data_IF_772412066439
#
_entry.id   IF_772412066439
#
_cell.length_a   1.000
_cell.length_b   1.000
_cell.length_c   1.000
_cell.angle_alpha   90.00
_cell.angle_beta   90.00
_cell.angle_gamma   90.00
#
_symmetry.space_group_name_H-M   'P 1'
#
loop_
_entity.id
_entity.type
_entity.pdbx_description
1 polymer ?
#
# COMPACT_ATOMS: atom_id res chain seq x y z
N UNK A 1 27.21 17.23 38.07
CA UNK A 1 28.16 17.31 37.15
C UNK A 1 27.67 17.28 35.75
N UNK A 2 26.73 18.06 35.61
CA UNK A 2 27.35 19.26 34.82
C UNK A 2 27.63 18.71 32.99
N UNK A 3 26.87 19.00 31.84
CA UNK A 3 26.95 19.84 30.55
C UNK A 3 28.47 19.01 29.54
N UNK A 4 28.05 18.17 28.54
CA UNK A 4 27.63 19.06 27.34
C UNK A 4 27.45 17.68 26.11
N UNK A 5 27.02 18.08 24.97
CA UNK A 5 27.09 18.28 24.04
C UNK A 5 26.01 18.45 22.99
N UNK A 6 25.34 20.07 22.88
CA UNK A 6 24.14 19.97 21.78
C UNK A 6 25.46 20.85 20.88
N UNK A 7 25.69 20.28 19.52
CA UNK A 7 25.98 21.04 18.59
C UNK A 7 24.98 21.57 18.11
N UNK A 8 24.89 22.68 17.64
CA UNK A 8 24.26 24.01 17.63
C UNK A 8 24.37 24.23 15.56
N UNK A 9 23.58 24.10 14.82
CA UNK A 9 23.86 24.36 13.84
C UNK A 9 22.83 25.69 13.53
N UNK A 10 23.26 27.04 13.88
CA UNK A 10 22.88 28.27 13.13
C UNK A 10 22.72 27.94 12.06
N UNK A 11 21.81 28.15 11.37
CA UNK A 11 22.09 28.70 9.83
C UNK A 11 21.23 29.74 9.97
N UNK A 12 22.53 30.66 9.39
CA UNK A 12 21.61 32.28 8.95
C UNK A 12 20.57 32.29 7.86
N UNK A 13 19.28 32.21 8.71
CA UNK A 13 17.92 33.36 7.91
C UNK A 13 18.46 34.26 6.87
N UNK A 14 19.28 34.51 6.25
CA UNK A 14 19.68 35.53 5.64
C UNK A 14 18.32 36.50 5.22
N UNK A 15 18.54 37.62 5.75
CA UNK A 15 17.59 38.79 5.13
C UNK A 15 17.90 38.84 3.58
N UNK A 16 16.87 38.18 2.75
CA UNK A 16 16.77 38.64 1.17
C UNK A 16 15.74 37.65 0.40
N UNK A 17 14.24 38.14 0.95
CA UNK A 17 12.93 38.19 0.68
C UNK A 17 11.96 38.91 0.62
N UNK A 18 12.50 39.93 1.12
CA UNK A 18 11.71 41.46 1.45
C UNK A 18 12.42 42.30 0.52
N UNK A 19 12.67 42.14 -0.43
CA UNK A 19 13.22 43.29 -1.45
C UNK A 19 13.09 42.84 -3.06
N UNK A 20 12.18 42.55 -3.67
CA UNK A 20 11.44 42.22 -5.26
C UNK A 20 10.31 42.81 -5.58
N UNK A 21 9.98 43.72 -4.83
CA UNK A 21 8.49 45.01 -4.70
C UNK A 21 9.02 45.81 -4.65
N UNK A 22 10.20 46.67 -6.04
CA UNK A 22 10.27 47.95 -6.34
C UNK A 22 10.90 48.02 -7.74
N UNK A 23 10.48 47.33 -8.89
CA UNK A 23 10.91 47.68 -9.84
C UNK A 23 9.55 47.23 -11.23
N UNK A 24 8.56 47.63 -11.03
CA UNK A 24 7.70 47.57 -12.17
C UNK A 24 7.39 48.74 -12.79
N UNK A 25 7.83 48.79 -14.37
CA UNK A 25 8.16 49.72 -14.72
C UNK A 25 6.75 49.87 -16.00
N UNK A 26 5.88 50.52 -16.50
CA UNK A 26 4.96 50.44 -17.08
C UNK A 26 5.05 50.05 -18.35
N UNK A 27 4.74 48.84 -19.33
CA UNK A 27 5.10 48.51 -20.65
C UNK A 27 3.70 49.06 -21.71
N UNK A 28 3.73 49.58 -22.46
CA UNK A 28 2.44 50.61 -23.38
C UNK A 28 2.38 49.42 -24.09
N UNK A 29 0.59 49.43 -24.10
CA UNK A 29 0.14 48.50 -24.78
C UNK A 29 -0.36 49.47 -25.73
N UNK A 30 0.61 49.02 -27.32
CA UNK A 30 0.35 49.04 -28.31
C UNK A 30 1.45 48.53 -29.33
N UNK A 31 1.25 47.35 -29.96
CA UNK A 31 2.03 47.17 -31.39
C UNK A 31 1.25 45.15 -30.82
N UNK A 32 0.36 44.92 -31.76
CA UNK A 32 -0.46 43.74 -31.64
C UNK A 32 -1.26 43.68 -33.25
N UNK A 33 -1.49 44.74 -34.04
CA UNK A 33 -1.83 44.88 -35.59
C UNK A 33 -0.64 44.98 -36.15
N UNK A 34 0.08 44.07 -37.08
CA UNK A 34 0.29 44.41 -38.22
C UNK A 34 1.66 43.19 -38.91
N UNK A 35 0.67 42.29 -39.61
CA UNK A 35 1.79 40.79 -39.85
C UNK A 35 1.20 40.22 -40.70
N UNK A 36 -0.35 40.35 -41.51
CA UNK A 36 -0.74 39.62 -42.42
C UNK A 36 -1.08 39.99 -43.75
N UNK A 37 -0.15 40.17 -44.75
CA UNK A 37 0.05 40.14 -46.24
C UNK A 37 1.63 39.66 -46.65
N UNK A 38 1.46 38.23 -47.59
CA UNK A 38 2.52 38.38 -47.98
C UNK A 38 1.99 36.52 -48.54
N UNK A 39 1.56 37.00 -49.49
CA UNK A 39 2.17 35.72 -50.85
C UNK A 39 1.56 34.48 -50.49
N UNK A 40 0.15 33.99 -51.51
CA UNK A 40 0.10 32.84 -52.48
C UNK A 40 1.20 32.46 -53.09
N UNK A 41 1.65 31.35 -53.11
CA UNK A 41 2.24 30.55 -54.39
C UNK A 41 1.28 29.32 -54.06
N UNK A 42 0.82 28.90 -55.28
CA UNK A 42 0.01 27.56 -55.45
C UNK A 42 1.02 26.94 -56.44
N UNK A 43 1.10 25.91 -55.95
CA UNK A 43 2.13 24.46 -55.86
C UNK A 43 0.87 23.03 -55.95
N UNK A 44 -0.27 23.21 -56.99
CA UNK A 44 -0.90 22.09 -56.59
C UNK A 44 -0.12 20.70 -56.50
N UNK A 45 -0.11 20.08 -56.01
CA UNK A 45 0.31 18.27 -55.85
C UNK A 45 -0.86 18.05 -55.14
N UNK A 46 -1.92 17.24 -55.73
CA UNK A 46 -2.77 16.61 -55.63
C UNK A 46 -1.79 15.43 -55.01
N UNK A 47 -2.34 15.09 -53.78
CA UNK A 47 -2.14 13.44 -53.09
C UNK A 47 -3.48 13.44 -52.21
N UNK A 48 -4.10 12.34 -53.00
CA UNK A 48 -5.32 11.75 -52.59
C UNK A 48 -5.68 11.48 -51.53
N UNK A 49 -6.35 11.53 -50.27
CA UNK A 49 -6.35 10.55 -49.32
C UNK A 49 -6.37 9.19 -49.89
N UNK A 50 -5.20 8.50 -48.88
CA UNK A 50 -6.07 6.68 -49.39
C UNK A 50 -6.72 6.23 -47.86
N UNK A 51 -7.73 6.13 -48.72
CA UNK A 51 -8.62 5.12 -47.36
C UNK A 51 -7.97 4.40 -46.72
N UNK A 52 -7.49 4.29 -45.34
CA UNK A 52 -7.54 3.40 -44.35
C UNK A 52 -8.85 2.75 -44.29
N UNK A 53 -8.62 0.91 -44.17
CA UNK A 53 -9.93 0.80 -43.62
C UNK A 53 -10.21 0.58 -42.15
N UNK A 54 -11.40 0.99 -42.22
CA UNK A 54 -11.63 1.31 -40.55
C UNK A 54 -11.00 0.09 -39.72
N UNK A 55 -10.73 -0.06 -38.57
CA UNK A 55 -10.13 -0.96 -37.74
C UNK A 55 -11.23 -2.08 -37.25
N UNK A 56 -10.99 -3.49 -37.24
CA UNK A 56 -12.11 -4.02 -37.29
C UNK A 56 -12.77 -4.51 -36.64
N UNK A 57 -14.22 -4.44 -36.48
CA UNK A 57 -14.86 -4.37 -35.58
C UNK A 57 -15.00 -5.42 -34.27
N UNK A 58 -14.05 -5.03 -33.19
CA UNK A 58 -13.89 -5.91 -32.32
C UNK A 58 -15.35 -6.86 -31.59
N UNK A 59 -14.85 -7.67 -31.92
CA UNK A 59 -15.70 -8.86 -31.88
C UNK A 59 -16.38 -9.04 -30.55
N UNK A 60 -17.53 -9.22 -30.11
CA UNK A 60 -17.79 -9.36 -28.51
C UNK A 60 -16.78 -10.43 -28.08
N UNK A 61 -16.24 -10.26 -26.95
CA UNK A 61 -15.60 -11.52 -26.59
C UNK A 61 -16.37 -12.87 -26.17
N UNK A 62 -15.81 -13.65 -26.71
CA UNK A 62 -16.34 -14.94 -26.99
C UNK A 62 -16.16 -15.39 -25.64
N UNK A 63 -17.12 -15.35 -24.75
CA UNK A 63 -17.43 -16.52 -23.98
C UNK A 63 -17.53 -17.54 -23.93
N UNK A 64 -16.49 -18.38 -23.15
CA UNK A 64 -16.24 -19.92 -22.84
C UNK A 64 -16.76 -20.26 -21.11
N UNK A 65 -17.72 -21.43 -22.03
CA UNK A 65 -19.33 -22.11 -20.92
C UNK A 65 -17.97 -23.05 -20.82
N UNK A 66 -17.72 -23.43 -18.93
CA UNK A 66 -17.14 -24.64 -18.24
C UNK A 66 -18.14 -24.88 -17.45
N UNK A 67 -18.37 -26.27 -17.00
CA UNK A 67 -18.87 -26.36 -15.72
C UNK A 67 -18.04 -26.85 -15.03
N UNK A 68 -18.18 -26.48 -13.51
CA UNK A 68 -17.93 -26.05 -11.93
C UNK A 68 -18.74 -26.95 -10.85
N UNK A 69 -18.49 -27.81 -10.79
CA UNK A 69 -19.25 -29.28 -10.35
C UNK A 69 -20.60 -28.90 -10.18
N UNK A 70 -21.18 -29.11 -11.84
CA UNK A 70 -22.12 -29.35 -12.96
C UNK A 70 -22.91 -28.12 -12.98
N UNK A 71 -22.29 -27.37 -12.71
CA UNK A 71 -22.87 -25.18 -12.93
C UNK A 71 -21.98 -24.77 -14.31
N UNK A 72 -23.10 -24.53 -14.55
CA UNK A 72 -22.46 -23.33 -16.13
C UNK A 72 -21.70 -21.94 -15.86
N UNK A 73 -20.66 -22.34 -15.67
CA UNK A 73 -20.02 -20.89 -15.63
C UNK A 73 -19.63 -20.24 -17.22
N UNK A 74 -19.72 -18.98 -16.86
CA UNK A 74 -19.39 -18.24 -18.77
C UNK A 74 -17.98 -17.99 -18.15
N UNK A 75 -16.87 -18.08 -18.67
CA UNK A 75 -15.75 -16.91 -18.22
C UNK A 75 -15.13 -16.94 -19.87
N UNK A 76 -13.98 -15.57 -19.38
CA UNK A 76 -13.47 -14.53 -20.51
C UNK A 76 -12.26 -15.85 -20.97
N UNK A 77 -11.64 -15.95 -22.18
CA UNK A 77 -10.84 -16.56 -22.38
C UNK A 77 -9.73 -16.22 -22.18
N UNK A 78 -8.99 -17.09 -21.81
CA UNK A 78 -7.76 -16.68 -20.51
C UNK A 78 -7.56 -16.97 -19.51
N UNK A 79 -9.13 -16.75 -19.31
CA UNK A 79 -9.06 -17.14 -17.40
C UNK A 79 -8.56 -18.52 -16.87
N UNK A 80 -8.02 -18.49 -15.84
CA UNK A 80 -7.68 -19.93 -14.95
C UNK A 80 -8.51 -20.74 -14.68
N UNK A 81 -8.26 -21.74 -14.51
CA UNK A 81 -9.52 -22.41 -13.69
C UNK A 81 -9.61 -22.22 -12.48
N UNK A 82 -8.69 -21.71 -11.78
CA UNK A 82 -8.84 -20.85 -10.37
C UNK A 82 -9.91 -19.89 -10.10
N UNK A 83 -9.86 -19.01 -11.34
CA UNK A 83 -10.37 -17.69 -11.46
C UNK A 83 -12.16 -18.38 -12.22
N UNK A 84 -12.06 -19.30 -12.77
CA UNK A 84 -13.48 -19.62 -12.78
C UNK A 84 -14.01 -20.16 -11.91
N UNK A 85 -13.77 -21.31 -11.58
CA UNK A 85 -14.46 -21.35 -9.71
C UNK A 85 -14.23 -20.50 -8.74
N UNK A 86 -13.62 -19.37 -8.91
CA UNK A 86 -13.58 -18.18 -7.82
C UNK A 86 -14.73 -17.53 -9.03
N UNK A 87 -15.30 -17.46 -10.08
CA UNK A 87 -16.94 -16.64 -10.46
C UNK A 87 -18.17 -17.23 -10.14
N UNK A 88 -17.80 -18.63 -10.03
CA UNK A 88 -18.96 -20.15 -9.45
C UNK A 88 -18.81 -19.93 -8.07
N UNK A 89 -18.64 -19.19 -7.48
CA UNK A 89 -18.25 -18.63 -5.64
C UNK A 89 -17.55 -20.05 -4.96
N UNK A 90 -17.00 -20.94 -5.45
CA UNK A 90 -15.83 -22.00 -5.12
C UNK A 90 -14.67 -21.25 -5.13
N UNK A 91 -14.45 -21.50 -3.40
CA UNK A 91 -12.97 -20.75 -3.57
C UNK A 91 -11.86 -22.30 -3.18
N UNK A 92 -11.00 -22.22 -4.29
CA UNK A 92 -9.99 -23.37 -4.12
C UNK A 92 -8.98 -22.89 -3.23
N UNK A 93 -8.18 -23.89 -2.61
CA UNK A 93 -6.97 -23.69 -1.36
C UNK A 93 -5.87 -23.19 -2.26
N UNK A 94 -5.06 -22.37 -1.68
CA UNK A 94 -3.85 -21.62 -2.56
C UNK A 94 -2.89 -21.25 -1.63
N UNK A 95 -1.30 -21.36 -1.71
CA UNK A 95 -0.31 -20.84 -0.94
C UNK A 95 0.29 -19.98 -2.35
N UNK A 96 0.64 -20.27 -3.27
CA UNK A 96 1.93 -19.74 -4.40
C UNK A 96 1.20 -18.58 -4.85
N UNK A 97 -0.12 -19.40 -5.94
CA UNK A 97 -1.15 -18.28 -6.68
C UNK A 97 -1.32 -16.69 -5.35
N UNK A 98 -1.61 -16.07 -6.26
CA UNK A 98 -1.87 -14.54 -5.70
C UNK A 98 -1.97 -13.65 -6.98
N UNK A 99 -3.33 -13.00 -6.46
CA UNK A 99 -3.88 -12.48 -8.03
C UNK A 99 -3.30 -11.42 -8.52
N UNK A 100 -1.95 -10.61 -7.94
CA UNK A 100 -1.13 -9.90 -8.51
C UNK A 100 0.41 -10.01 -8.24
N UNK A 101 0.56 -11.44 -8.67
CA UNK A 101 1.88 -11.73 -9.10
C UNK A 101 1.47 -13.00 -10.02
N UNK A 102 2.63 -13.22 -10.65
CA UNK A 102 3.02 -14.19 -11.74
C UNK A 102 2.50 -15.62 -11.53
N UNK A 103 1.95 -16.32 -11.87
CA UNK A 103 1.42 -17.62 -11.94
C UNK A 103 3.33 -18.64 -11.80
N UNK A 104 3.22 -19.10 -10.20
CA UNK A 104 3.54 -19.75 -10.40
C UNK A 104 4.39 -21.92 -10.52
N UNK A 105 3.07 -21.65 -9.22
CA UNK A 105 2.17 -23.70 -9.62
C UNK A 105 3.91 -24.40 -8.74
N UNK A 106 4.31 -24.01 -7.64
CA UNK A 106 5.27 -24.67 -6.58
C UNK A 106 4.56 -25.55 -5.66
N UNK A 107 3.40 -24.91 -5.00
CA UNK A 107 2.54 -25.44 -4.05
C UNK A 107 2.01 -26.50 -4.35
N UNK A 108 1.12 -26.67 -5.34
CA UNK A 108 0.32 -27.71 -5.68
C UNK A 108 -0.97 -27.87 -4.85
N UNK A 109 -1.28 -26.79 -3.90
CA UNK A 109 -2.14 -27.37 -3.23
C UNK A 109 -3.95 -27.18 -3.96
N UNK A 110 -3.24 -26.29 -5.14
CA UNK A 110 -4.93 -25.85 -5.49
C UNK A 110 -5.43 -27.16 -6.78
N UNK A 111 -4.86 -28.30 -6.79
CA UNK A 111 -4.87 -29.21 -7.59
C UNK A 111 -6.53 -29.51 -7.46
N UNK A 112 -7.25 -29.89 -9.36
CA UNK A 112 -8.53 -30.18 -8.95
C UNK A 112 -8.66 -31.50 -10.43
N UNK A 113 -9.75 -32.17 -10.36
CA UNK A 113 -9.68 -33.09 -11.23
C UNK A 113 -10.46 -32.31 -12.46
N UNK A 114 -9.97 -32.59 -13.30
CA UNK A 114 -11.23 -32.20 -15.03
C UNK A 114 -10.98 -33.43 -15.68
N UNK A 115 -12.78 -33.72 -16.10
CA UNK A 115 -12.98 -34.56 -16.91
C UNK A 115 -11.56 -34.88 -18.03
N UNK A 116 -11.58 -36.09 -18.17
CA UNK A 116 -10.74 -36.21 -19.83
C UNK A 116 -9.38 -36.18 -18.98
N UNK A 117 -9.22 -35.66 -18.09
CA UNK A 117 -7.48 -35.31 -17.45
C UNK A 117 -6.74 -36.62 -17.01
N UNK A 118 -5.85 -37.48 -17.06
CA UNK A 118 -5.81 -38.77 -16.47
C UNK A 118 -4.73 -38.17 -14.79
N UNK A 119 -4.83 -36.67 -14.44
CA UNK A 119 -4.22 -36.46 -13.35
C UNK A 119 -4.33 -35.10 -13.13
N UNK A 120 -4.63 -34.78 -11.49
CA UNK A 120 -4.73 -33.93 -11.31
C UNK A 120 -4.56 -32.49 -11.73
N UNK A 121 -4.98 -31.54 -11.84
CA UNK A 121 -5.00 -30.67 -12.80
C UNK A 121 -4.39 -28.67 -12.09
N UNK A 122 -2.81 -28.47 -12.24
CA UNK A 122 -3.00 -27.48 -11.19
C UNK A 122 -3.97 -26.10 -11.59
N UNK A 123 -5.40 -25.67 -10.62
CA UNK A 123 -6.17 -24.88 -11.24
C UNK A 123 -5.45 -22.90 -11.27
N UNK A 124 -4.43 -23.05 -10.58
CA UNK A 124 -3.78 -21.58 -10.90
C UNK A 124 -3.39 -21.52 -12.19
N UNK A 125 -2.93 -22.20 -13.26
CA UNK A 125 -1.89 -22.24 -14.28
C UNK A 125 -2.65 -22.86 -15.28
N UNK A 126 -3.53 -23.81 -14.78
CA UNK A 126 -4.28 -24.32 -16.48
C UNK A 126 -5.42 -23.20 -16.90
N UNK A 127 -5.39 -22.71 -18.40
CA UNK A 127 -6.72 -22.33 -18.64
C UNK A 127 -7.27 -22.89 -19.14
N UNK A 128 -8.95 -22.30 -18.96
CA UNK A 128 -9.99 -22.52 -19.38
C UNK A 128 -9.97 -23.18 -20.90
N UNK A 129 -10.40 -24.32 -20.97
CA UNK A 129 -11.04 -24.67 -22.26
C UNK A 129 -12.14 -24.83 -22.58
N UNK A 130 -13.12 -24.71 -23.66
CA UNK A 130 -14.59 -25.17 -23.94
C UNK A 130 -14.87 -26.35 -23.39
N UNK A 131 -16.05 -26.42 -22.89
CA UNK A 131 -16.48 -27.61 -22.05
C UNK A 131 -16.05 -28.46 -21.28
N UNK A 132 -14.88 -27.65 -20.43
CA UNK A 132 -14.31 -28.44 -19.35
C UNK A 132 -15.19 -28.57 -18.64
N UNK A 133 -15.09 -29.78 -17.76
CA UNK A 133 -15.73 -30.22 -16.37
C UNK A 133 -14.62 -30.55 -15.49
N UNK A 134 -14.56 -29.36 -14.40
CA UNK A 134 -13.86 -29.12 -13.39
C UNK A 134 -14.75 -30.12 -11.64
N UNK A 135 -14.26 -30.81 -10.98
CA UNK A 135 -14.42 -30.98 -9.90
C UNK A 135 -13.85 -30.98 -9.16
N UNK A 136 -14.10 -30.12 -7.99
CA UNK A 136 -13.35 -29.50 -7.44
C UNK A 136 -13.57 -29.97 -5.44
N UNK A 137 -14.91 -30.91 -5.33
CA UNK A 137 -14.92 -31.98 -4.40
C UNK A 137 -14.99 -33.08 -4.50
N UNK A 138 -13.95 -34.01 -5.65
CA UNK A 138 -14.35 -35.41 -6.11
C UNK A 138 -13.52 -35.99 -4.83
N UNK A 139 -13.12 -37.30 -5.15
CA UNK A 139 -12.04 -38.46 -3.97
C UNK A 139 -10.20 -37.78 -4.14
N UNK A 140 -10.54 -38.28 -5.69
CA UNK A 140 -8.71 -37.37 -5.83
C UNK A 140 -8.74 -36.37 -6.25
N UNK A 141 -9.64 -35.12 -5.89
CA UNK A 141 -9.09 -34.04 -5.47
C UNK A 141 -8.90 -33.83 -3.78
N UNK A 142 -9.67 -34.26 -3.25
CA UNK A 142 -9.26 -35.03 -1.71
C UNK A 142 -8.44 -34.90 -1.09
N UNK A 143 -8.00 -35.98 -1.60
CA UNK A 143 -6.75 -36.84 -2.04
C UNK A 143 -5.79 -36.01 -1.99
N UNK A 144 -5.42 -35.10 -3.34
CA UNK A 144 -4.58 -34.99 -3.73
C UNK A 144 -4.29 -33.43 -2.24
N UNK A 145 -5.25 -32.98 -2.53
CA UNK A 145 -4.93 -31.69 -1.12
C UNK A 145 -4.70 -32.22 0.38
N UNK A 146 -4.75 -33.39 0.50
CA UNK A 146 -4.52 -34.23 1.91
C UNK A 146 -3.12 -34.37 1.70
N UNK A 147 -2.72 -35.11 1.06
CA UNK A 147 -1.17 -35.62 0.89
C UNK A 147 -0.17 -34.29 0.20
N UNK A 148 -0.87 -32.71 -0.42
CA UNK A 148 0.02 -31.89 -0.34
C UNK A 148 -0.24 -31.25 0.69
N UNK A 149 -1.11 -30.94 1.63
CA UNK A 149 -0.96 -30.39 3.00
C UNK A 149 0.12 -31.43 3.72
N UNK A 150 0.09 -32.54 4.03
CA UNK A 150 1.04 -33.70 4.49
C UNK A 150 2.36 -33.16 3.86
N UNK A 151 2.38 -33.20 2.95
CA UNK A 151 4.68 -32.72 2.67
C UNK A 151 4.48 -31.38 2.71
N UNK A 152 3.38 -30.53 2.69
CA UNK A 152 4.13 -29.33 3.59
C UNK A 152 4.44 -29.00 5.07
N UNK A 153 3.68 -30.00 5.91
CA UNK A 153 3.79 -30.20 7.76
C UNK A 153 4.74 -31.08 7.83
N UNK A 154 5.30 -31.94 7.15
CA UNK A 154 6.35 -33.06 7.33
C UNK A 154 7.75 -32.18 7.92
N UNK A 155 8.26 -30.66 6.86
CA UNK A 155 9.20 -30.44 7.17
C UNK A 155 8.82 -28.84 7.85
N UNK A 156 8.04 -28.87 8.20
CA UNK A 156 7.33 -27.41 8.81
C UNK A 156 7.20 -27.54 10.52
N UNK A 157 7.57 -26.20 11.21
CA UNK A 157 8.16 -26.82 12.53
C UNK A 157 6.76 -26.57 13.97
N UNK A 158 6.57 -26.90 14.82
CA UNK A 158 5.80 -26.81 15.35
C UNK A 158 5.97 -25.61 16.54
N UNK A 159 5.86 -24.36 15.40
CA UNK A 159 6.05 -23.06 16.02
C UNK A 159 4.55 -22.23 15.99
N UNK A 160 3.44 -22.89 15.91
CA UNK A 160 2.06 -22.22 15.84
C UNK A 160 1.79 -21.25 17.31
N UNK A 161 2.39 -21.67 18.71
CA UNK A 161 1.80 -21.13 19.50
C UNK A 161 2.83 -19.73 19.69
N UNK A 162 4.01 -19.85 19.02
CA UNK A 162 5.13 -18.64 19.33
C UNK A 162 4.95 -17.81 18.02
N UNK A 163 4.16 -18.48 16.77
CA UNK A 163 4.48 -17.45 16.01
C UNK A 163 3.16 -16.60 15.93
N UNK A 164 4.13 -15.40 15.21
CA UNK A 164 2.95 -13.94 15.11
C UNK A 164 2.01 -14.36 14.30
N UNK A 165 1.76 -14.94 13.57
CA UNK A 165 0.45 -15.46 11.70
C UNK A 165 -0.38 -16.18 12.41
N UNK A 166 -0.20 -17.17 14.25
CA UNK A 166 -0.57 -17.88 14.56
C UNK A 166 -2.73 -17.40 14.62
N UNK A 167 -3.07 -18.05 14.37
CA UNK A 167 -5.08 -17.79 13.95
C UNK A 167 -4.93 -16.84 12.55
N UNK A 168 -4.36 -16.21 11.62
CA UNK A 168 -4.24 -15.90 10.49
C UNK A 168 -3.28 -16.32 9.48
N UNK A 169 -3.19 -17.60 9.61
CA UNK A 169 -2.07 -17.86 8.69
C UNK A 169 -2.71 -18.94 7.70
N UNK A 170 -2.82 -19.03 6.13
CA UNK A 170 -3.17 -19.72 5.52
C UNK A 170 -2.98 -21.09 5.70
N UNK A 171 -1.95 -21.59 6.17
CA UNK A 171 -1.61 -22.81 6.35
C UNK A 171 -2.74 -23.72 7.27
N UNK A 172 -2.54 -22.86 8.29
CA UNK A 172 -3.38 -23.24 9.61
C UNK A 172 -4.28 -23.58 9.35
N UNK A 173 -5.20 -22.51 8.73
CA UNK A 173 -6.78 -22.82 8.11
C UNK A 173 -6.63 -23.66 7.44
N UNK A 174 -6.28 -24.08 6.02
CA UNK A 174 -6.37 -24.83 4.96
C UNK A 174 -6.20 -26.31 5.58
N UNK A 175 -4.94 -26.25 6.44
CA UNK A 175 -4.83 -27.74 6.78
C UNK A 175 -5.91 -27.90 7.77
N UNK A 176 -6.48 -26.89 8.41
CA UNK A 176 -7.92 -27.39 9.20
C UNK A 176 -8.95 -28.09 8.26
N UNK A 177 -8.90 -27.02 7.36
CA UNK A 177 -10.45 -27.33 6.03
C UNK A 177 -10.57 -28.32 5.11
N UNK A 178 -8.69 -28.88 4.63
CA UNK A 178 -8.43 -29.70 3.66
C UNK A 178 -7.27 -30.42 3.73
N UNK A 179 -6.94 -30.35 4.86
CA UNK A 179 -5.55 -31.26 5.32
C UNK A 179 -6.41 -32.70 6.43
N UNK A 180 -5.49 -33.22 6.16
CA UNK A 180 -5.47 -34.97 7.16
C UNK A 180 -5.65 -33.87 8.33
N UNK A 181 -6.47 -35.00 9.95
CA UNK A 181 -6.29 -35.20 10.68
C UNK A 181 -4.87 -35.07 11.77
N UNK A 182 -4.30 -36.21 11.13
CA UNK A 182 -3.23 -36.20 11.99
C UNK A 182 -1.70 -36.70 10.76
N UNK A 183 -0.44 -36.66 11.26
CA UNK A 183 0.87 -36.63 10.50
C UNK A 183 0.79 -38.53 10.91
N UNK A 184 1.66 -38.76 9.51
CA UNK A 184 1.96 -40.10 9.43
C UNK A 184 3.53 -40.01 9.54
N UNK A 185 4.04 -38.88 9.48
CA UNK A 185 5.55 -38.93 9.81
C UNK A 185 6.14 -38.75 10.89
N UNK A 186 6.49 -40.10 11.33
CA UNK A 186 7.44 -40.84 12.23
C UNK A 186 8.71 -40.72 11.44
N UNK A 187 10.04 -39.66 12.45
CA UNK A 187 10.93 -39.77 12.14
C UNK A 187 11.69 -41.07 12.73
N UNK A 188 12.00 -42.15 11.99
CA UNK A 188 12.69 -43.56 12.01
C UNK A 188 13.75 -43.26 12.22
N UNK A 189 14.51 -42.42 12.00
CA UNK A 189 16.34 -41.82 11.81
C UNK A 189 16.46 -41.35 13.02
N UNK A 190 15.96 -40.46 13.50
CA UNK A 190 15.87 -39.60 14.67
C UNK A 190 16.50 -38.21 13.86
N UNK A 191 16.90 -38.26 13.06
CA UNK A 191 17.58 -36.84 12.25
C UNK A 191 16.70 -35.97 12.21
N UNK A 192 15.72 -35.65 12.98
CA UNK A 192 14.39 -34.26 12.97
C UNK A 192 14.24 -33.96 11.94
N UNK A 193 13.66 -32.99 11.97
CA UNK A 193 12.84 -31.97 10.65
C UNK A 193 13.57 -31.57 10.33
N UNK A 194 14.03 -30.88 8.70
CA UNK A 194 14.96 -30.01 8.32
C UNK A 194 14.61 -28.69 9.07
N UNK A 195 15.69 -28.01 9.80
CA UNK A 195 16.10 -26.61 10.19
C UNK A 195 16.72 -25.40 9.19
N UNK A 196 16.65 -24.69 8.97
CA UNK A 196 17.18 -23.53 8.08
C UNK A 196 17.58 -22.12 8.85
N UNK A 197 18.66 -21.49 8.50
CA UNK A 197 19.33 -20.45 9.11
C UNK A 197 18.42 -19.05 9.04
N UNK A 198 18.21 -18.14 10.04
CA UNK A 198 17.19 -17.10 9.45
C UNK A 198 18.39 -16.05 9.08
N UNK A 199 17.43 -15.08 7.89
CA UNK A 199 18.23 -14.12 7.06
C UNK A 199 17.85 -12.88 7.49
N UNK A 200 18.76 -12.24 7.97
CA UNK A 200 19.12 -10.71 7.99
C UNK A 200 18.06 -9.83 7.00
N UNK A 201 17.16 -10.04 7.24
CA UNK A 201 16.32 -8.43 5.73
C UNK A 201 16.06 -7.44 6.53
N UNK A 202 16.53 -6.88 7.79
CA UNK A 202 16.89 -5.14 8.31
C UNK A 202 16.09 -5.29 9.18
N UNK A 203 15.59 -4.22 9.37
CA UNK A 203 14.87 -3.91 10.58
C UNK A 203 13.05 -4.16 10.92
N UNK A 204 13.28 -4.02 9.30
CA UNK A 204 11.34 -4.02 9.49
C UNK A 204 10.65 -5.91 9.32
N UNK A 205 11.83 -6.38 8.35
CA UNK A 205 11.03 -7.83 8.62
C UNK A 205 11.68 -8.70 9.48
N UNK A 206 11.15 -9.27 10.40
CA UNK A 206 11.85 -10.74 11.31
C UNK A 206 11.47 -11.76 10.29
N UNK A 207 12.61 -12.27 10.09
CA UNK A 207 13.02 -14.00 8.83
C UNK A 207 12.27 -14.64 10.20
N UNK A 208 11.85 -16.03 10.09
CA UNK A 208 11.88 -17.56 10.66
C UNK A 208 11.86 -18.24 9.24
N UNK A 209 12.98 -18.57 8.61
CA UNK A 209 13.16 -19.59 7.91
C UNK A 209 12.32 -21.03 7.56
N UNK A 210 12.78 -21.80 8.98
CA UNK A 210 12.27 -23.02 9.23
C UNK A 210 11.05 -23.26 8.74
N UNK A 211 10.06 -21.81 8.91
CA UNK A 211 8.63 -22.01 8.20
C UNK A 211 8.05 -21.77 7.21
N UNK A 212 8.86 -21.25 6.24
CA UNK A 212 8.79 -21.20 5.24
C UNK A 212 8.68 -22.63 4.25
N UNK A 213 7.22 -22.68 3.64
CA UNK A 213 7.04 -23.68 2.07
C UNK A 213 7.48 -23.33 1.07
N UNK A 214 8.14 -22.57 1.00
CA UNK A 214 8.64 -22.60 -0.56
C UNK A 214 7.83 -21.85 -1.93
N UNK A 215 7.02 -21.10 -1.38
CA UNK A 215 5.87 -20.51 -2.03
C UNK A 215 6.53 -19.60 -2.81
N UNK A 216 7.68 -18.85 -3.26
CA UNK A 216 8.00 -17.89 -3.96
C UNK A 216 7.17 -16.66 -3.88
N UNK A 217 6.03 -16.27 -3.17
CA UNK A 217 5.41 -15.19 -3.26
C UNK A 217 6.11 -13.88 -3.01
N UNK A 218 7.18 -13.85 -2.18
CA UNK A 218 8.02 -13.24 -1.75
C UNK A 218 8.99 -12.18 -2.42
N UNK A 219 9.67 -13.63 -3.56
CA UNK A 219 10.58 -13.23 -4.23
C UNK A 219 9.93 -12.89 -5.67
N UNK A 220 8.98 -13.42 -6.30
CA UNK A 220 8.14 -12.95 -7.46
C UNK A 220 7.88 -11.12 -6.70
N UNK A 221 7.06 -10.70 -5.99
CA UNK A 221 7.04 -9.97 -5.35
C UNK A 221 8.04 -8.81 -5.45
N UNK A 222 9.37 -9.63 -4.56
CA UNK A 222 10.59 -8.53 -4.80
C UNK A 222 10.90 -7.88 -6.37
N UNK A 223 10.69 -9.31 -7.22
CA UNK A 223 11.24 -8.97 -8.58
C UNK A 223 10.13 -7.68 -9.57
N UNK A 224 9.07 -8.46 -9.28
CA UNK A 224 7.73 -8.35 -10.43
C UNK A 224 7.59 -6.55 -10.03
N UNK A 225 6.98 -6.75 -8.62
CA UNK A 225 6.40 -5.40 -8.31
C UNK A 225 6.68 -4.16 -7.25
N UNK A 226 8.09 -5.10 -6.34
CA UNK A 226 8.88 -3.82 -5.53
C UNK A 226 10.57 -3.58 -6.46
N UNK A 227 10.44 -4.05 -7.45
CA UNK A 227 11.53 -4.08 -8.80
C UNK A 227 12.81 -3.97 -7.98
N UNK A 228 13.00 -4.58 -6.82
CA UNK A 228 14.02 -5.17 -6.30
C UNK A 228 14.83 -6.53 -6.17
N UNK A 229 15.18 -6.67 -7.21
CA UNK A 229 15.72 -8.17 -7.49
C UNK A 229 16.54 -8.62 -6.71
N UNK A 230 16.66 -8.68 -4.85
CA UNK A 230 17.68 -8.49 -3.90
C UNK A 230 16.78 -10.32 -3.11
N UNK A 231 15.54 -10.47 -3.76
CA UNK A 231 15.39 -11.92 -2.98
C UNK A 231 15.33 -13.22 -4.14
N UNK A 232 16.06 -14.73 -3.46
CA UNK A 232 15.86 -15.48 -4.44
C UNK A 232 15.83 -16.67 -4.05
N UNK A 233 16.02 -17.45 -4.64
CA UNK A 233 15.95 -19.20 -4.24
C UNK A 233 17.49 -19.46 -4.35
N UNK A 234 18.43 -19.83 -3.21
CA UNK A 234 19.69 -21.00 -2.85
C UNK A 234 19.20 -21.72 -2.80
N UNK A 235 20.36 -23.06 -3.84
CA UNK A 235 20.56 -24.23 -3.46
C UNK A 235 19.40 -25.02 -4.00
N UNK A 236 19.04 -26.22 -3.96
CA UNK A 236 18.01 -27.15 -4.35
C UNK A 236 17.63 -28.11 -3.78
N UNK A 237 16.59 -28.45 -3.98
CA UNK A 237 15.22 -30.10 -3.42
C UNK A 237 14.80 -29.57 -2.01
N UNK A 238 15.22 -30.01 -0.80
CA UNK A 238 15.05 -29.81 0.25
C UNK A 238 15.40 -28.80 1.21
N UNK A 239 17.16 -28.63 1.02
CA UNK A 239 18.06 -27.92 1.06
C UNK A 239 17.88 -26.20 0.58
N UNK A 240 16.79 -26.07 -0.42
CA UNK A 240 16.26 -24.55 -1.03
C UNK A 240 16.33 -23.66 0.03
N UNK A 241 16.56 -22.49 0.18
CA UNK A 241 16.56 -21.49 0.88
C UNK A 241 15.99 -20.12 0.22
N UNK A 242 15.19 -19.83 0.92
CA UNK A 242 14.51 -18.41 0.27
C UNK A 242 15.61 -17.32 1.43
N UNK A 243 15.69 -16.07 0.49
CA UNK A 243 16.45 -14.74 1.08
C UNK A 243 17.61 -14.63 0.24
N UNK A 244 18.38 -13.40 0.74
CA UNK A 244 19.63 -13.04 0.08
C UNK A 244 20.75 -13.94 0.12
N UNK A 245 21.39 -13.86 -0.91
CA UNK A 245 22.57 -15.05 -0.82
C UNK A 245 23.79 -14.50 0.11
N UNK A 246 23.81 -13.60 0.08
CA UNK A 246 24.85 -12.48 0.88
C UNK A 246 23.90 -11.69 2.28
N UNK A 247 24.37 -11.19 3.13
CA UNK A 247 23.67 -10.51 4.27
C UNK A 247 23.73 -9.44 3.57
N UNK A 248 22.36 -9.24 2.88
CA UNK A 248 21.94 -8.08 2.27
C UNK A 248 20.53 -7.66 2.50
N UNK A 249 19.95 -6.40 3.58
CA UNK A 249 19.08 -6.30 4.15
C UNK A 249 18.26 -5.68 3.03
N UNK A 250 16.58 -5.99 2.92
CA UNK A 250 15.92 -6.18 1.44
C UNK A 250 15.43 -4.00 1.58
N UNK A 251 16.20 -3.20 0.80
CA UNK A 251 15.89 -2.17 0.97
C UNK A 251 14.81 -1.38 -0.30
N UNK A 252 13.35 -1.63 0.15
CA UNK A 252 12.66 -1.22 -0.77
C UNK A 252 11.22 -0.41 -0.10
N UNK A 253 10.92 1.14 -0.58
CA UNK A 253 9.99 1.33 0.04
C UNK A 253 8.81 0.75 0.58
N UNK A 254 8.27 -0.28 -0.49
CA UNK A 254 7.18 -1.18 -0.78
C UNK A 254 7.98 -2.91 0.06
N UNK A 255 8.77 -2.83 0.56
CA UNK A 255 9.21 -4.56 0.80
C UNK A 255 8.34 -4.69 1.90
N UNK A 256 8.02 -4.38 3.31
CA UNK A 256 6.67 -4.52 4.23
C UNK A 256 5.40 -5.45 3.86
N UNK A 257 5.05 -5.15 2.28
CA UNK A 257 4.13 -6.28 1.66
C UNK A 257 4.73 -7.52 1.38
N UNK A 258 5.89 -8.05 1.46
CA UNK A 258 6.03 -9.52 1.88
C UNK A 258 5.32 -9.93 2.82
N UNK A 259 5.47 -9.01 3.66
CA UNK A 259 4.89 -10.02 4.88
C UNK A 259 3.51 -10.48 5.02
N UNK A 260 2.44 -9.64 4.79
CA UNK A 260 1.05 -10.03 4.01
C UNK A 260 0.97 -10.75 3.08
N UNK A 261 1.91 -10.90 2.11
CA UNK A 261 2.16 -12.26 1.21
C UNK A 261 2.09 -13.65 1.60
N UNK A 262 3.48 -13.79 2.46
CA UNK A 262 3.54 -14.24 3.06
C UNK A 262 2.15 -15.52 3.80
N UNK A 263 2.19 -17.07 3.00
CA UNK A 263 0.73 -17.38 3.50
C UNK A 263 1.51 -18.35 4.84
N UNK A 264 2.65 -17.84 5.24
CA UNK A 264 2.72 -18.36 6.74
C UNK A 264 4.02 -17.86 7.32
N UNK A 265 4.22 -17.63 8.78
CA UNK A 265 4.85 -16.60 9.28
C UNK A 265 6.38 -16.98 9.53
N UNK A 266 6.69 -16.84 8.27
CA UNK A 266 8.16 -17.02 7.87
C UNK A 266 8.81 -15.58 7.48
N UNK A 267 8.04 -15.04 7.17
CA UNK A 267 8.43 -13.13 7.06
C UNK A 267 6.85 -12.84 8.04
N UNK A 268 7.72 -12.12 9.41
CA UNK A 268 6.40 -11.51 10.00
C UNK A 268 7.26 -9.68 9.78
N UNK A 269 6.07 -8.86 10.66
CA UNK A 269 6.47 -7.65 11.03
C UNK A 269 7.48 -7.65 12.34
N UNK A 270 8.92 -6.99 12.28
CA UNK A 270 9.64 -7.52 13.48
C UNK A 270 9.07 -6.41 14.34
N UNK A 271 8.55 -5.13 14.43
CA UNK A 271 7.78 -4.06 15.24
C UNK A 271 7.13 -4.35 15.95
N UNK A 272 6.26 -5.33 14.99
CA UNK A 272 4.66 -5.99 15.65
C UNK A 272 4.98 -7.32 16.30
N UNK A 273 6.26 -8.01 16.26
CA UNK A 273 6.77 -8.94 16.73
C UNK A 273 6.18 -9.42 18.21
N UNK A 274 5.65 -10.71 18.39
CA UNK A 274 5.00 -11.06 20.07
C UNK A 274 4.37 -9.80 20.82
N UNK A 275 3.73 -8.82 20.25
CA UNK A 275 3.12 -7.56 20.66
C UNK A 275 1.98 -7.90 21.11
N UNK A 276 1.26 -8.64 19.81
CA UNK A 276 -0.58 -8.85 20.16
C UNK A 276 -1.00 -10.15 19.02
N UNK A 277 -1.79 -11.22 18.66
CA UNK A 277 -2.23 -11.57 18.20
C UNK A 277 -3.84 -11.57 17.49
N UNK A 278 -3.86 -11.55 16.51
CA UNK A 278 -5.36 -11.38 15.07
C UNK A 278 -6.54 -11.64 16.03
N UNK A 279 -7.39 -12.48 16.68
CA UNK A 279 -8.20 -12.53 17.68
C UNK A 279 -8.49 -11.78 18.64
N UNK A 280 -7.59 -10.93 18.97
CA UNK A 280 -7.52 -10.02 20.32
C UNK A 280 -7.74 -8.35 19.76
N UNK A 281 -7.68 -8.26 18.40
CA UNK A 281 -6.92 -6.99 17.92
C UNK A 281 -8.57 -6.38 17.16
N UNK A 282 -8.60 -5.52 17.42
CA UNK A 282 -10.10 -4.48 16.72
C UNK A 282 -9.96 -4.04 15.35
N UNK A 283 -10.43 -4.28 14.09
CA UNK A 283 -9.87 -3.92 12.78
C UNK A 283 -11.05 -2.43 12.67
N UNK A 284 -10.48 -1.38 12.39
CA UNK A 284 -10.92 -0.08 11.73
C UNK A 284 -10.60 0.42 10.26
N UNK A 285 -11.32 0.28 9.06
CA UNK A 285 -11.07 0.76 8.25
C UNK A 285 -10.79 1.77 7.98
N UNK A 286 -9.50 2.25 8.01
CA UNK A 286 -9.20 4.22 7.57
C UNK A 286 -8.51 4.31 6.33
N UNK A 287 -8.10 5.61 6.23
CA UNK A 287 -7.69 6.11 4.50
C UNK A 287 -5.60 6.22 5.43
N UNK A 288 -4.31 5.85 4.69
CA UNK A 288 -3.58 6.90 4.89
C UNK A 288 -3.17 7.86 4.84
N UNK A 289 -2.29 8.64 5.29
CA UNK A 289 -2.10 10.81 5.67
C UNK A 289 -0.33 10.59 5.33
N UNK A 290 0.51 9.47 5.05
CA UNK A 290 1.96 9.92 5.02
C UNK A 290 2.08 10.15 3.78
N UNK A 291 1.07 9.77 2.70
CA UNK A 291 1.80 10.37 1.74
C UNK A 291 0.55 11.06 0.80
N UNK A 292 0.40 11.48 -0.26
CA UNK A 292 -0.76 12.09 -1.26
C UNK A 292 -1.41 10.98 -2.08
N UNK A 293 -0.98 9.86 -1.67
CA UNK A 293 -2.13 8.54 -2.36
C UNK A 293 -2.89 8.41 -1.82
N UNK A 294 -3.32 8.65 -0.16
CA UNK A 294 -4.43 8.16 0.27
C UNK A 294 -4.97 6.77 0.14
N UNK A 295 -3.87 5.94 0.45
CA UNK A 295 -4.34 4.37 0.52
C UNK A 295 -4.76 3.99 1.79
N UNK A 296 -5.88 2.70 0.77
CA UNK A 296 -6.49 2.60 1.78
C UNK A 296 -5.96 1.59 2.89
N UNK A 297 -6.63 1.85 4.30
CA UNK A 297 -6.02 0.90 5.33
C UNK A 297 -6.87 0.00 6.23
N UNK A 298 -6.03 -0.98 7.14
CA UNK A 298 -6.95 -1.52 8.43
C UNK A 298 -6.14 -1.09 9.77
N UNK A 299 -6.22 0.14 10.41
CA UNK A 299 -5.79 0.30 11.63
C UNK A 299 -6.43 -0.74 12.70
N UNK A 300 -5.38 -1.75 13.01
CA UNK A 300 -5.95 -2.72 14.37
C UNK A 300 -5.08 -2.23 15.43
N UNK A 301 -5.82 -2.12 16.22
CA UNK A 301 -6.16 -1.59 17.54
C UNK A 301 -6.50 -2.46 18.69
N UNK A 302 -5.69 -2.65 19.89
CA UNK A 302 -5.97 -3.03 21.37
C UNK A 302 -6.05 -2.03 22.34
N UNK A 303 -6.83 -1.88 23.27
CA UNK A 303 -6.86 -1.09 24.43
C UNK A 303 -6.88 0.49 24.11
N UNK A 304 -7.01 0.68 23.05
CA UNK A 304 -6.86 2.29 22.35
C UNK A 304 -5.34 2.67 22.03
N UNK A 305 -4.82 1.30 22.10
CA UNK A 305 -3.33 1.56 21.33
C UNK A 305 -3.20 0.99 19.66
N UNK A 306 -3.19 1.74 18.63
CA UNK A 306 -2.49 1.28 17.62
C UNK A 306 -0.97 0.76 17.34
N UNK A 307 -1.59 -1.14 17.16
CA UNK A 307 -0.86 -2.02 17.30
C UNK A 307 0.33 -2.10 15.97
N UNK A 308 -0.85 -2.18 14.43
CA UNK A 308 -0.18 -2.18 13.30
C UNK A 308 -0.95 -1.69 12.50
N UNK A 309 -0.55 -1.33 10.95
CA UNK A 309 -1.19 -1.05 9.74
C UNK A 309 -1.53 -1.97 8.66
N UNK A 310 -2.18 -2.44 8.00
CA UNK A 310 -2.72 -3.44 6.91
C UNK A 310 -3.16 -2.69 5.96
N UNK A 311 -2.63 -3.03 4.49
CA UNK A 311 -3.37 -3.01 3.14
C UNK A 311 -4.90 -3.01 3.70
N UNK A 312 -5.69 -2.12 3.07
CA UNK A 312 -7.16 -2.72 2.61
C UNK A 312 -7.16 -2.47 1.11
N UNK A 313 -7.58 -3.66 0.45
CA UNK A 313 -7.82 -3.65 -0.70
C UNK A 313 -8.75 -2.93 -1.61
N UNK A 314 -8.24 -1.95 -2.32
CA UNK A 314 -8.97 -0.61 -3.25
C UNK A 314 -7.94 -0.92 -4.78
N UNK A 315 -8.58 -1.36 -5.94
CA UNK A 315 -7.95 -1.39 -6.77
C UNK A 315 -7.75 -0.19 -7.93
N UNK A 316 -8.46 0.78 -7.54
CA UNK A 316 -8.57 2.58 -8.10
C UNK A 316 -7.51 3.10 -7.53
N UNK A 317 -6.70 2.65 -6.45
CA UNK A 317 -5.87 3.34 -5.58
C UNK A 317 -4.18 2.50 -5.21
N UNK A 318 -4.59 1.35 -4.54
CA UNK A 318 -3.17 1.05 -3.81
C UNK A 318 -3.64 -0.42 -4.05
N UNK A 319 -4.42 -0.88 -4.89
CA UNK A 319 -5.01 -2.71 -4.86
C UNK A 319 -4.71 -3.36 -3.47
N UNK A 320 -3.44 -3.44 -3.18
CA UNK A 320 -3.35 -4.38 -2.33
C UNK A 320 -1.74 -3.85 -1.56
N UNK A 321 -1.43 -2.84 -1.97
CA UNK A 321 0.16 -2.22 -1.39
C UNK A 321 0.23 -1.11 -0.39
N UNK A 322 0.83 -1.25 0.37
CA UNK A 322 1.42 0.14 1.05
C UNK A 322 2.82 0.03 1.57
N UNK A 323 3.13 1.36 1.44
CA UNK A 323 4.58 1.83 1.69
C UNK A 323 4.80 1.40 2.88
N UNK A 324 6.60 1.56 2.83
CA UNK A 324 6.84 0.89 4.00
C UNK A 324 6.88 2.24 5.34
N UNK A 325 6.68 3.41 4.99
CA UNK A 325 5.89 4.56 5.62
C UNK A 325 4.95 4.44 6.28
N UNK A 326 4.15 4.11 6.12
CA UNK A 326 3.08 4.11 6.22
C UNK A 326 2.41 2.88 7.17
N UNK A 327 3.51 1.68 6.77
CA UNK A 327 2.90 0.26 7.34
C UNK A 327 3.67 0.43 8.64
N UNK A 328 4.67 1.47 8.59
CA UNK A 328 5.96 1.37 9.99
C UNK A 328 5.62 2.54 11.02
N UNK A 329 5.11 3.72 10.65
CA UNK A 329 4.71 4.68 11.22
C UNK A 329 3.87 4.72 12.21
N UNK A 330 3.04 4.19 13.07
CA UNK A 330 2.26 4.04 13.66
C UNK A 330 2.94 3.92 15.30
N UNK A 331 4.45 3.53 15.62
CA UNK A 331 5.27 3.67 16.77
C UNK A 331 5.02 4.99 17.10
N UNK A 332 5.25 6.50 16.17
CA UNK A 332 5.59 7.61 16.30
C UNK A 332 3.72 7.91 16.62
N UNK A 333 2.72 7.17 16.27
CA UNK A 333 1.42 7.83 17.00
C UNK A 333 1.60 7.83 19.02
N UNK A 334 2.51 7.05 19.23
CA UNK A 334 2.61 6.97 20.41
C UNK A 334 3.56 7.54 21.39
N UNK A 335 4.34 8.14 20.21
CA UNK A 335 5.60 8.88 21.32
C UNK A 335 5.67 10.52 20.68
N UNK A 336 5.95 11.16 21.77
CA UNK A 336 6.38 13.05 21.41
C UNK A 336 4.91 13.54 21.41
N UNK A 337 3.87 12.80 21.70
CA UNK A 337 2.48 13.17 21.78
C UNK A 337 2.22 14.43 22.01
N UNK A 338 1.66 15.45 22.13
CA UNK A 338 0.99 16.64 22.58
C UNK A 338 -0.68 15.91 23.03
N UNK A 339 -0.30 16.13 24.27
CA UNK A 339 -1.76 15.38 25.45
C UNK A 339 -1.96 16.74 25.95
N UNK A 340 -1.21 17.60 26.78
CA UNK A 340 -2.02 18.73 27.28
C UNK A 340 -1.33 20.21 26.34
N UNK A 341 -2.31 21.55 26.48
CA UNK A 341 -1.76 22.31 26.03
C UNK A 341 -0.59 23.00 26.97
N UNK A 342 0.12 24.12 26.51
CA UNK A 342 1.41 24.64 26.68
C UNK A 342 1.17 26.20 26.09
N UNK A 343 1.87 27.15 27.36
CA UNK A 343 1.99 28.39 26.86
C UNK A 343 3.50 28.46 27.45
N UNK A 344 4.03 29.27 26.69
CA UNK A 344 5.57 30.08 26.99
C UNK A 344 5.34 31.28 27.75
N UNK A 345 6.24 30.38 28.99
CA UNK A 345 6.28 31.65 30.14
C UNK A 345 8.11 31.63 30.26
N UNK A 346 8.87 32.85 29.90
CA UNK A 346 10.33 32.93 30.51
C UNK A 346 11.63 32.21 29.48
N UNK A 347 10.48 32.04 28.14
CA UNK A 347 11.44 30.99 27.29
C UNK A 347 11.25 29.54 27.53
N UNK A 348 10.32 29.37 28.21
CA UNK A 348 10.19 27.36 28.59
C UNK A 348 8.84 27.14 28.00
N UNK A 349 8.16 26.19 27.46
CA UNK A 349 6.64 25.82 27.60
C UNK A 349 6.51 25.27 29.11
N UNK A 350 5.41 25.91 29.46
CA UNK A 350 4.55 25.44 30.51
C UNK A 350 3.51 24.74 30.71
N UNK A 351 3.12 23.28 31.16
CA UNK A 351 1.62 22.77 31.16
C UNK A 351 0.40 23.53 31.81
N UNK A 352 -1.01 23.97 30.88
CA UNK A 352 -1.68 24.90 31.25
C UNK A 352 -3.38 24.17 30.73
N UNK A 353 -4.06 24.97 30.97
CA UNK A 353 -5.15 24.37 30.58
C UNK A 353 -5.90 25.08 29.28
N UNK A 354 -7.03 24.51 28.99
CA UNK A 354 -7.71 24.66 27.24
C UNK A 354 -8.04 26.62 27.56
N UNK A 355 -8.71 26.29 28.77
CA UNK A 355 -9.39 27.83 29.37
C UNK A 355 -8.64 29.07 29.12
N UNK A 356 -7.50 28.45 29.86
CA UNK A 356 -6.06 29.52 30.05
C UNK A 356 -5.84 29.83 28.73
N UNK A 357 -5.32 28.90 27.87
CA UNK A 357 -4.91 28.90 26.37
C UNK A 357 -5.52 29.49 25.37
N UNK A 358 -6.85 29.56 25.35
CA UNK A 358 -7.92 30.28 24.55
C UNK A 358 -7.81 31.29 24.99
N UNK A 359 -8.40 31.67 25.80
CA UNK A 359 -8.44 33.26 26.57
C UNK A 359 -6.89 33.49 26.29
N UNK A 360 -5.60 33.15 26.30
CA UNK A 360 -4.69 34.23 26.06
C UNK A 360 -4.57 33.94 24.64
N UNK A 361 -4.83 33.27 23.81
CA UNK A 361 -5.14 33.17 22.12
C UNK A 361 -5.93 34.57 21.90
N UNK A 362 -7.37 35.19 22.67
CA UNK A 362 -8.08 35.55 22.22
C UNK A 362 -7.43 36.70 22.77
N UNK A 363 -7.05 36.94 23.58
CA UNK A 363 -6.22 38.16 24.11
C UNK A 363 -5.24 39.16 23.05
N UNK A 364 -4.96 38.19 22.34
CA UNK A 364 -3.80 38.30 21.44
C UNK A 364 -4.42 38.84 20.37
N UNK A 365 -5.11 38.51 20.17
CA UNK A 365 -6.42 38.02 18.87
C UNK A 365 -7.52 39.54 18.31
N UNK A 366 -7.79 39.41 19.71
CA UNK A 366 -8.77 40.58 19.70
C UNK A 366 -8.77 41.77 19.50
N UNK A 367 -7.28 42.55 20.18
CA UNK A 367 -6.92 43.81 19.95
C UNK A 367 -6.58 43.61 18.30
N UNK A 368 -6.71 43.01 17.86
CA UNK A 368 -6.12 43.59 16.06
C UNK A 368 -7.53 43.70 15.56
N UNK A 369 -8.62 43.04 15.70
CA UNK A 369 -10.07 43.05 15.51
C UNK A 369 -10.18 45.04 15.54
N UNK A 370 -9.82 45.62 17.01
CA UNK A 370 -10.45 46.77 17.40
C UNK A 370 -10.04 47.76 16.84
N UNK A 371 -8.94 47.71 16.32
CA UNK A 371 -7.71 48.40 16.11
C UNK A 371 -7.88 49.71 14.76
N UNK A 372 -9.08 49.45 14.54
CA UNK A 372 -9.76 50.56 13.24
C UNK A 372 -10.87 50.91 13.60
N UNK A 373 -11.26 52.80 13.71
CA UNK A 373 -11.81 53.59 13.97
C UNK A 373 -13.24 53.11 12.96
N UNK A 374 -13.29 52.05 12.22
CA UNK A 374 -14.33 52.16 10.91
C UNK A 374 -14.62 50.50 10.88
N UNK A 375 -14.42 50.01 12.26
CA UNK A 375 -14.82 48.44 12.13
C UNK A 375 -14.10 47.16 11.24
N UNK A 376 -13.17 47.91 10.50
CA UNK A 376 -12.70 46.98 9.62
C UNK A 376 -11.28 46.70 10.05
N UNK A 377 -10.92 45.54 9.92
CA UNK A 377 -9.27 45.44 10.60
C UNK A 377 -8.22 45.52 9.53
N UNK A 378 -7.28 45.94 10.03
CA UNK A 378 -6.30 45.69 9.10
C UNK A 378 -5.47 44.73 7.86
N UNK A 379 -5.76 44.85 6.94
CA UNK A 379 -5.73 43.53 6.07
C UNK A 379 -4.40 43.09 6.78
N UNK A 380 -4.12 41.47 6.76
CA UNK A 380 -3.31 40.70 6.32
C UNK A 380 -2.54 40.74 7.89
N UNK A 381 -2.82 40.84 8.69
CA UNK A 381 -1.68 40.62 10.14
C UNK A 381 -2.17 39.85 11.04
N UNK A 382 -2.92 38.48 10.50
CA UNK A 382 -2.93 37.53 10.64
C UNK A 382 -2.59 36.15 9.81
N UNK A 383 -1.54 34.90 10.04
CA UNK A 383 -1.40 34.50 8.83
C UNK A 383 -1.91 33.11 9.67
N UNK A 384 -2.36 32.02 8.35
CA UNK A 384 -3.01 31.14 8.77
C UNK A 384 -1.30 30.14 8.31
N UNK A 385 -0.82 28.86 8.65
CA UNK A 385 -0.07 28.21 8.49
C UNK A 385 -0.81 26.97 8.58
N UNK A 386 -0.80 26.05 7.46
CA UNK A 386 -1.23 24.83 7.35
C UNK A 386 -0.34 23.57 7.25
N UNK A 387 -0.09 22.67 8.25
CA UNK A 387 0.45 21.41 8.09
C UNK A 387 -0.23 20.68 7.45
N UNK A 388 1.28 19.38 6.12
CA UNK A 388 0.44 18.49 5.74
C UNK A 388 -0.27 17.71 5.89
N UNK A 389 -0.32 17.27 7.10
CA UNK A 389 -1.45 15.99 8.34
C UNK A 389 -2.88 16.58 8.48
N UNK A 390 -3.21 17.90 7.79
CA UNK A 390 -4.55 18.68 8.36
C UNK A 390 -5.45 18.04 7.51
N UNK A 391 -6.64 17.81 8.05
CA UNK A 391 -7.85 17.54 7.39
C UNK A 391 -8.46 18.42 6.65
N UNK A 392 -9.20 18.52 5.93
CA UNK A 392 -10.17 19.42 4.80
C UNK A 392 -11.15 19.99 5.78
N UNK A 393 -11.65 19.25 6.85
CA UNK A 393 -12.59 20.47 7.95
C UNK A 393 -11.55 21.66 8.71
N UNK A 394 -10.62 21.29 9.72
CA UNK A 394 -10.00 22.17 9.88
C UNK A 394 -8.96 23.29 9.13
N UNK A 395 -8.98 22.49 7.11
CA UNK A 395 -8.42 23.43 7.06
C UNK A 395 -9.47 24.50 6.86
N UNK A 396 -10.30 23.99 6.08
CA UNK A 396 -11.76 25.20 6.38
C UNK A 396 -11.95 26.02 7.49
N UNK A 397 -12.03 25.37 8.45
CA UNK A 397 -12.12 25.78 9.92
C UNK A 397 -11.44 27.34 9.94
N UNK A 398 -9.82 26.96 9.56
CA UNK A 398 -8.97 27.66 9.82
C UNK A 398 -9.20 28.93 8.69
N UNK A 399 -9.23 28.45 7.88
CA UNK A 399 -9.69 29.67 6.69
C UNK A 399 -10.91 30.43 6.92
N UNK A 400 -11.84 30.09 7.45
CA UNK A 400 -13.17 30.56 8.15
C UNK A 400 -12.31 31.78 9.18
N UNK A 401 -11.94 31.23 9.88
CA UNK A 401 -11.68 31.94 10.90
C UNK A 401 -10.79 32.98 10.46
N UNK A 402 -9.60 33.19 9.58
CA UNK A 402 -8.51 34.13 9.21
C UNK A 402 -9.43 35.13 8.43
N UNK A 403 -10.15 34.72 7.49
CA UNK A 403 -11.09 35.77 6.47
C UNK A 403 -11.71 36.56 7.80
N UNK A 404 -12.51 35.86 8.98
CA UNK A 404 -12.81 36.80 9.84
C UNK A 404 -11.85 37.66 10.36
N UNK A 405 -11.13 37.79 10.20
CA UNK A 405 -9.68 39.15 11.27
C UNK A 405 -9.46 39.67 9.82
N UNK A 406 -10.20 39.84 8.30
CA UNK A 406 -9.71 40.36 7.37
C UNK A 406 -8.29 40.22 6.63
N UNK A 407 -7.76 39.04 7.02
CA UNK A 407 -6.68 38.57 6.47
C UNK A 407 -7.10 37.25 5.27
N UNK A 408 -6.33 37.25 4.33
CA UNK A 408 -6.22 35.83 3.58
C UNK A 408 -4.73 35.16 3.06
N UNK A 409 -3.80 35.64 4.09
CA UNK A 409 -2.86 35.33 4.00
C UNK A 409 -2.90 33.51 4.72
N UNK A 410 -3.42 32.36 3.98
CA UNK A 410 -3.76 31.19 4.57
C UNK A 410 -2.58 30.22 3.64
N UNK A 411 -1.48 30.06 3.91
CA UNK A 411 -0.48 29.13 3.22
C UNK A 411 -0.68 28.06 3.90
N UNK A 412 -0.16 26.88 3.13
CA UNK A 412 0.58 25.51 3.39
C UNK A 412 1.90 25.88 3.43
N UNK A 413 2.44 24.35 4.18
CA UNK A 413 4.03 24.09 4.51
C UNK A 413 4.74 24.37 3.29
N UNK A 414 3.89 23.25 2.09
CA UNK A 414 4.60 23.13 0.66
C UNK A 414 4.46 24.55 -0.52
N UNK A 415 5.44 24.91 -1.24
CA UNK A 415 4.75 25.54 -2.45
C UNK A 415 4.47 24.93 -3.30
N UNK A 416 3.13 25.64 -4.44
CA UNK A 416 2.76 24.89 -5.39
C UNK A 416 3.41 25.82 -6.49
N UNK A 417 4.51 25.11 -7.75
CA UNK A 417 4.75 26.27 -8.81
C UNK A 417 3.93 26.49 -9.79
N UNK A 418 2.43 26.77 -9.53
CA UNK A 418 1.72 27.57 -10.52
C UNK A 418 0.84 28.29 -9.67
N UNK A 419 1.03 29.85 -9.99
CA UNK A 419 0.31 30.39 -9.26
C UNK A 419 -1.10 30.53 -8.84
N UNK A 420 -2.06 29.87 -9.51
CA UNK A 420 -3.35 29.47 -9.69
C UNK A 420 -4.14 28.10 -9.31
N UNK A 421 -4.80 27.85 -8.23
CA UNK A 421 -5.18 27.23 -7.69
C UNK A 421 -6.87 27.13 -8.64
N UNK A 422 -6.79 27.83 -9.49
CA UNK A 422 -8.41 28.36 -9.71
C UNK A 422 -8.88 26.65 -10.64
N UNK A 423 -8.54 26.00 -11.30
CA UNK A 423 -8.41 24.69 -11.93
C UNK A 423 -7.91 23.24 -11.14
N UNK A 424 -9.19 23.00 -10.91
CA UNK A 424 -8.55 21.56 -10.07
C UNK A 424 -7.49 20.81 -11.32
N UNK A 425 -7.96 20.57 -12.17
CA UNK A 425 -6.47 20.05 -12.94
C UNK A 425 -5.20 20.26 -13.46
N UNK A 426 -4.70 21.20 -12.46
CA UNK A 426 -3.51 22.24 -12.29
C UNK A 426 -3.24 20.87 -11.46
N UNK A 427 -3.62 20.45 -10.26
CA UNK A 427 -2.79 19.61 -9.68
C UNK A 427 -3.47 18.84 -8.65
N UNK A 428 -4.35 17.93 -10.06
CA UNK A 428 -4.77 16.74 -9.81
C UNK A 428 -3.97 15.68 -10.69
N UNK A 429 -4.04 14.74 -9.81
CA UNK A 429 -3.43 13.35 -11.12
C UNK A 429 -4.62 12.96 -12.32
N UNK A 430 -4.94 13.80 -13.43
CA UNK A 430 -5.89 13.76 -13.97
C UNK A 430 -6.17 12.20 -14.91
N UNK A 431 -4.57 11.75 -15.18
CA UNK A 431 -5.35 10.36 -15.84
C UNK A 431 -5.82 9.10 -14.63
N UNK A 432 -5.96 9.08 -13.51
CA UNK A 432 -6.06 7.99 -12.55
C UNK A 432 -5.21 7.12 -12.20
N UNK A 433 -5.01 6.73 -11.04
CA UNK A 433 -4.35 5.82 -10.42
C UNK A 433 -4.37 4.45 -11.07
N UNK A 434 -5.96 4.04 -11.40
CA UNK A 434 -5.89 2.62 -11.90
C UNK A 434 -5.86 2.95 -13.54
N UNK A 435 -4.89 2.26 -14.40
CA UNK A 435 -4.18 2.51 -15.54
C UNK A 435 -3.52 1.36 -15.90
#
# INVERSE_FOLDING_TARGET
>A
IKQSYVHFWFGKLNKTICRQTSSFRPFPIKELVAGVSGTTSTTNTTKNPTNSPPPPPVQPPQHIEVLVDGKPVLCEPGMTILQACALAGVQIPRFCYHERLSIAGNCRMCLVEVEKSLKPVASCAMPVMRGMSIKTDSEVTRKAREGVMEFLLVNHPLDCPICDQGGECDLQDQSMNFGSDRSRFVDNRFTGKRAVEDKNLGPLIKTIMTRCIHCTRCVRFANEVAGVPDLGTTGRGSSLQIGTYIDKPLFSELSGNVIDLCPVGALTSKPYAFTARPWETRRIESIDVMDALGANIVVSMRTNQVLRIIPRLNEDVNEEWLADKSRFSYDGLSRQRLVVPFIKQSNKLVESTWEDVLVKIGDTLLPLLASSETNVPKPNQVAGLVGQFADAESMVALKDLINRFNSELVCTEEGFPTNSTDLRSNYLFNSHMAG
#
